data_IF_131372020493
#
_entry.id   IF_131372020493
#
_cell.length_a   1.000
_cell.length_b   1.000
_cell.length_c   1.000
_cell.angle_alpha   90.00
_cell.angle_beta   90.00
_cell.angle_gamma   90.00
#
_symmetry.space_group_name_H-M   'P 1'
#
loop_
_entity.id
_entity.type
_entity.pdbx_description
1 polymer ?
#
# COMPACT_ATOMS: atom_id res chain seq x y z
N UNK A 1 41.25 -26.05 -7.69
CA UNK A 1 39.57 -26.15 -8.20
C UNK A 1 38.85 -25.38 -7.74
N UNK A 2 38.31 -23.80 -8.82
CA UNK A 2 37.33 -22.92 -8.57
C UNK A 2 36.62 -23.29 -8.36
N UNK A 3 35.67 -22.87 -7.03
CA UNK A 3 34.08 -23.05 -6.66
C UNK A 3 33.58 -21.58 -7.84
N UNK A 4 33.02 -21.49 -8.40
CA UNK A 4 32.12 -19.89 -8.92
C UNK A 4 31.08 -20.41 -8.33
N UNK A 5 31.14 -19.22 -7.55
CA UNK A 5 29.62 -18.72 -6.79
C UNK A 5 28.96 -18.31 -8.13
N UNK A 6 27.93 -18.48 -8.94
CA UNK A 6 27.19 -17.98 -9.66
C UNK A 6 26.13 -17.73 -8.82
N UNK A 7 26.35 -15.97 -8.24
CA UNK A 7 24.93 -15.50 -7.84
C UNK A 7 23.48 -15.38 -8.49
N UNK A 8 22.73 -15.98 -7.63
CA UNK A 8 21.48 -16.17 -8.51
C UNK A 8 20.60 -14.87 -8.91
N UNK A 9 19.83 -14.69 -9.92
CA UNK A 9 19.24 -13.60 -9.93
C UNK A 9 18.45 -13.30 -9.27
N UNK A 10 18.81 -12.34 -8.91
CA UNK A 10 17.72 -11.07 -8.00
C UNK A 10 16.01 -11.13 -8.43
N UNK A 11 15.26 -12.13 -8.15
CA UNK A 11 14.02 -12.41 -8.88
C UNK A 11 13.45 -10.78 -8.57
N UNK A 12 12.88 -10.25 -9.64
CA UNK A 12 11.77 -9.10 -8.92
C UNK A 12 10.94 -9.66 -7.96
N UNK A 13 10.36 -8.61 -7.03
CA UNK A 13 9.53 -8.96 -6.15
C UNK A 13 8.40 -8.75 -6.55
N UNK A 14 7.38 -9.76 -5.98
CA UNK A 14 5.90 -10.19 -6.12
C UNK A 14 5.10 -8.54 -6.60
N UNK A 15 4.29 -8.47 -8.20
CA UNK A 15 3.67 -7.19 -7.86
C UNK A 15 3.16 -6.77 -7.21
N UNK A 16 2.21 -7.28 -6.31
CA UNK A 16 1.96 -6.77 -5.26
C UNK A 16 2.95 -6.15 -3.95
N UNK A 17 4.08 -6.96 -3.18
CA UNK A 17 4.99 -6.14 -2.73
C UNK A 17 5.34 -4.57 -3.49
N UNK A 18 5.96 -5.08 -4.64
CA UNK A 18 5.83 -3.92 -5.54
C UNK A 18 5.00 -3.09 -5.26
N UNK A 19 3.87 -2.57 -5.63
CA UNK A 19 3.07 -2.01 -5.45
C UNK A 19 2.59 -1.80 -3.93
N UNK A 20 2.85 -2.25 -2.79
CA UNK A 20 2.58 -2.22 -1.83
C UNK A 20 3.98 -1.59 -0.73
N UNK A 21 5.13 -1.57 -1.43
CA UNK A 21 6.61 -0.17 -1.00
C UNK A 21 6.29 0.86 -1.88
N UNK A 22 5.79 1.19 -3.06
CA UNK A 22 5.40 2.53 -3.82
C UNK A 22 4.16 2.76 -3.12
N UNK A 23 3.45 2.45 -2.69
CA UNK A 23 2.06 3.47 -1.93
C UNK A 23 2.78 3.43 -0.32
N UNK A 24 3.67 2.73 0.25
CA UNK A 24 4.00 3.34 1.57
C UNK A 24 5.48 4.45 1.56
N UNK A 25 6.11 3.75 0.67
CA UNK A 25 7.28 5.65 0.56
C UNK A 25 6.49 6.90 0.15
N UNK A 26 5.16 6.06 -0.79
CA UNK A 26 4.21 8.02 -0.78
C UNK A 26 3.67 8.27 0.26
N UNK A 27 3.45 7.12 1.03
CA UNK A 27 2.72 8.17 2.31
C UNK A 27 3.99 8.26 3.42
N UNK A 28 4.71 8.01 3.36
CA UNK A 28 6.07 8.66 4.15
C UNK A 28 6.59 9.64 3.71
N UNK A 29 6.27 10.13 2.16
CA UNK A 29 6.22 11.57 1.99
C UNK A 29 5.58 12.68 3.02
N UNK A 30 4.34 12.27 3.19
CA UNK A 30 3.11 12.75 4.15
C UNK A 30 2.11 13.44 2.92
N UNK A 31 1.86 12.11 1.88
CA UNK A 31 1.00 12.23 1.01
C UNK A 31 -0.59 12.39 1.39
N UNK A 32 -1.67 13.25 0.94
CA UNK A 32 -2.73 13.26 0.85
C UNK A 32 -3.21 12.14 0.59
N UNK A 33 -4.73 12.16 0.68
CA UNK A 33 -5.78 10.91 0.71
C UNK A 33 -5.99 10.64 -0.98
N UNK A 34 -6.19 11.94 -1.46
CA UNK A 34 -6.26 12.40 -3.14
C UNK A 34 -4.82 11.79 -3.95
N UNK A 35 -3.76 12.21 -2.91
CA UNK A 35 -2.59 11.74 -3.83
C UNK A 35 -2.32 10.16 -3.49
N UNK A 36 -2.89 9.37 -2.59
CA UNK A 36 -3.02 8.19 -2.59
C UNK A 36 -3.91 7.66 -3.44
N UNK A 37 -5.26 7.95 -3.36
CA UNK A 37 -6.05 7.79 -4.58
C UNK A 37 -5.65 7.43 -5.84
N UNK A 38 -5.18 8.27 -6.07
CA UNK A 38 -4.56 8.67 -7.57
C UNK A 38 -3.44 7.60 -7.78
N UNK A 39 -2.60 7.52 -6.81
CA UNK A 39 -1.27 6.57 -6.87
C UNK A 39 -1.48 5.04 -7.01
N UNK A 40 -2.85 4.51 -6.47
CA UNK A 40 -3.80 3.13 -6.15
C UNK A 40 -4.29 3.16 -7.90
N UNK A 41 -4.42 4.38 -7.99
CA UNK A 41 -5.09 4.31 -9.68
C UNK A 41 -4.06 3.64 -10.92
N UNK A 42 -2.54 4.53 -10.57
CA UNK A 42 -1.74 3.88 -11.46
C UNK A 42 -1.22 2.79 -11.28
N UNK A 43 -0.95 2.69 -9.91
CA UNK A 43 -1.00 0.95 -9.41
C UNK A 43 -1.62 -0.20 -9.98
N UNK A 44 -3.07 0.22 -9.94
CA UNK A 44 -3.86 -0.85 -10.65
C UNK A 44 -3.83 -1.26 -12.22
N UNK A 45 -3.69 0.10 -12.58
CA UNK A 45 -3.20 0.05 -14.30
C UNK A 45 -1.87 -0.69 -14.22
N UNK A 46 -1.13 -0.81 -13.76
CA UNK A 46 0.50 -1.43 -13.73
C UNK A 46 0.45 -2.82 -13.33
N UNK A 47 -0.76 -2.59 -12.60
CA UNK A 47 -1.68 -4.78 -12.39
C UNK A 47 -2.01 -5.24 -13.42
N UNK A 48 -2.71 -4.69 -13.98
CA UNK A 48 -3.85 -4.83 -15.01
C UNK A 48 -2.99 -5.20 -16.24
N UNK A 49 -1.64 -4.68 -16.03
CA UNK A 49 -0.90 -4.69 -18.07
C UNK A 49 0.42 -6.15 -17.16
N UNK A 50 -0.10 -6.24 -15.90
CA UNK A 50 0.87 -7.40 -15.64
C UNK A 50 0.39 -9.10 -15.39
N UNK A 51 -1.14 -9.01 -15.60
CA UNK A 51 -1.27 -10.11 -15.00
C UNK A 51 -3.09 -10.26 -15.86
N UNK A 52 -3.40 -11.38 -16.53
CA UNK A 52 -4.91 -11.95 -16.06
C UNK A 52 -6.11 -10.98 -15.59
N UNK A 53 -7.13 -11.16 -15.45
CA UNK A 53 -8.58 -10.61 -14.38
C UNK A 53 -8.31 -11.65 -13.14
N UNK A 54 -8.08 -12.57 -13.14
CA UNK A 54 -7.93 -13.68 -12.04
C UNK A 54 -7.03 -13.55 -10.96
N UNK A 55 -5.67 -13.43 -11.60
CA UNK A 55 -4.38 -12.70 -10.93
C UNK A 55 -4.41 -11.19 -10.85
N UNK A 56 -5.15 -10.34 -11.22
CA UNK A 56 -5.30 -9.15 -10.41
C UNK A 56 -6.57 -9.01 -9.53
N UNK A 57 -7.48 -10.38 -9.97
CA UNK A 57 -8.13 -9.84 -8.62
C UNK A 57 -7.54 -10.27 -7.38
N UNK A 58 -7.04 -11.28 -7.45
CA UNK A 58 -6.34 -11.86 -6.28
C UNK A 58 -5.11 -11.00 -5.61
N UNK A 59 -4.29 -10.10 -6.63
CA UNK A 59 -3.84 -8.69 -6.33
C UNK A 59 -4.13 -8.04 -5.23
N UNK A 60 -5.86 -7.38 -6.29
CA UNK A 60 -6.17 -6.47 -5.26
C UNK A 60 -6.82 -6.79 -3.98
N UNK A 61 -7.31 -7.82 -3.57
CA UNK A 61 -7.81 -8.35 -2.47
C UNK A 61 -6.71 -8.26 -1.20
N UNK A 62 -5.57 -8.73 -1.57
CA UNK A 62 -3.87 -8.89 -1.37
C UNK A 62 -3.92 -7.61 -0.78
N UNK A 63 -3.79 -6.52 -1.69
CA UNK A 63 -3.45 -5.00 -1.12
C UNK A 63 -4.52 -4.44 -0.14
N UNK A 64 -5.86 -5.29 -0.47
CA UNK A 64 -7.42 -4.32 0.23
C UNK A 64 -7.02 -4.73 1.37
N UNK A 65 -6.86 -6.28 1.92
CA UNK A 65 -6.72 -6.56 3.24
C UNK A 65 -5.63 -6.05 4.08
N UNK A 66 -4.25 -6.24 3.12
CA UNK A 66 -3.10 -5.57 4.10
C UNK A 66 -3.28 -4.08 4.27
N UNK A 67 -4.16 -3.24 3.77
CA UNK A 67 -3.66 -2.26 4.07
C UNK A 67 -5.24 -1.57 4.83
N UNK A 68 -6.39 -2.87 5.07
CA UNK A 68 -7.32 -2.56 5.80
C UNK A 68 -6.95 -2.87 7.28
N UNK A 69 -6.07 -3.54 7.58
CA UNK A 69 -5.07 -4.42 8.78
C UNK A 69 -3.96 -2.86 8.88
N UNK A 70 -3.37 -2.67 8.29
CA UNK A 70 -2.46 -1.17 8.52
C UNK A 70 -3.34 0.11 8.83
N UNK A 71 -4.94 0.16 8.22
CA UNK A 71 -5.42 1.21 8.62
C UNK A 71 -6.00 1.41 9.64
N UNK A 72 -6.37 0.08 10.48
CA UNK A 72 -6.91 -0.17 11.81
C UNK A 72 -5.63 -0.08 12.85
N UNK A 73 -4.48 -0.86 12.41
CA UNK A 73 -3.66 -0.51 13.31
C UNK A 73 -3.21 1.11 13.53
N UNK A 74 -3.38 1.73 12.22
CA UNK A 74 -2.81 3.34 12.09
C UNK A 74 -3.72 4.22 13.07
N UNK A 75 -4.98 3.58 13.25
CA UNK A 75 -5.97 4.06 14.48
C UNK A 75 -5.68 3.98 15.50
N UNK A 76 -5.31 2.68 15.74
CA UNK A 76 -5.20 2.33 17.13
C UNK A 76 -4.22 2.88 17.98
N UNK A 77 -3.11 3.23 16.92
CA UNK A 77 -1.76 4.19 17.31
C UNK A 77 -1.95 5.69 17.66
N UNK A 78 -2.93 6.36 17.31
CA UNK A 78 -3.58 7.79 17.29
C UNK A 78 -3.86 7.86 18.55
N UNK A 79 -4.80 7.01 19.35
CA UNK A 79 -5.11 6.87 20.59
C UNK A 79 -4.24 6.97 21.92
N UNK A 80 -3.19 6.43 21.14
CA UNK A 80 -2.20 6.53 21.89
C UNK A 80 -0.63 7.79 21.91
N UNK A 81 -1.56 8.40 20.77
CA UNK A 81 -1.13 9.90 21.05
C UNK A 81 -1.27 10.67 22.47
N UNK A 82 -0.49 11.03 23.01
CA UNK A 82 -0.53 12.15 23.94
C UNK A 82 -1.60 13.76 23.58
N UNK A 83 -2.72 13.60 24.36
CA UNK A 83 -3.53 14.94 23.90
C UNK A 83 -2.69 16.74 23.80
N UNK A 84 -1.51 15.77 24.62
CA UNK A 84 -0.83 17.31 24.34
C UNK A 84 0.43 17.68 23.05
N UNK A 85 0.49 16.85 22.32
CA UNK A 85 1.14 16.20 21.37
C UNK A 85 0.15 16.61 19.71
N UNK A 86 -0.53 18.03 19.75
CA UNK A 86 -1.41 18.45 18.74
C UNK A 86 -0.35 18.35 17.30
N UNK A 87 0.44 18.17 17.30
CA UNK A 87 1.46 18.44 15.93
C UNK A 87 1.29 16.62 15.25
N UNK A 88 1.80 15.97 16.56
CA UNK A 88 2.10 14.59 16.18
C UNK A 88 0.72 13.68 15.59
N UNK A 89 -0.12 13.97 16.49
CA UNK A 89 -1.72 13.47 16.49
C UNK A 89 -2.36 13.71 15.38
N UNK A 90 -2.24 15.19 14.38
CA UNK A 90 -2.70 15.59 13.09
C UNK A 90 -1.74 14.71 12.01
N UNK A 91 -0.08 14.50 12.51
CA UNK A 91 0.31 13.81 11.30
C UNK A 91 -0.49 12.18 11.39
N UNK A 92 -0.43 11.84 12.82
CA UNK A 92 -0.82 10.30 12.45
C UNK A 92 -2.68 10.46 11.86
N UNK A 93 -3.24 10.96 12.04
CA UNK A 93 -4.29 10.99 11.70
C UNK A 93 -4.61 11.40 10.41
N UNK A 94 -3.55 11.92 9.61
CA UNK A 94 -3.53 12.50 8.44
C UNK A 94 -3.12 11.48 7.30
N UNK A 95 -1.98 10.68 8.43
CA UNK A 95 -1.20 9.30 7.40
C UNK A 95 -2.60 8.22 8.02
N UNK A 96 -3.24 7.99 8.93
CA UNK A 96 -4.46 7.23 8.42
C UNK A 96 -5.50 6.97 7.61
N UNK A 97 -6.14 8.47 7.35
CA UNK A 97 -6.57 8.44 6.79
C UNK A 97 -6.69 8.74 5.09
N UNK A 98 -4.92 9.33 5.31
CA UNK A 98 -4.29 8.47 3.72
C UNK A 98 -4.91 6.74 3.22
N UNK A 99 -4.64 6.00 4.34
CA UNK A 99 -4.74 4.62 4.58
C UNK A 99 -5.76 4.22 4.31
N UNK A 100 -6.61 4.46 5.14
CA UNK A 100 -8.18 4.43 4.72
C UNK A 100 -8.53 4.70 3.15
N UNK A 101 -8.23 5.96 2.38
CA UNK A 101 -8.47 5.95 1.08
C UNK A 101 -7.62 5.22 0.45
N UNK A 102 -6.42 4.63 0.62
CA UNK A 102 -5.74 3.45 0.07
C UNK A 102 -6.51 2.22 -0.39
N UNK A 103 -7.19 1.98 0.98
CA UNK A 103 -7.83 0.71 1.04
C UNK A 103 -9.07 0.92 0.37
N UNK A 104 -9.57 1.59 0.63
CA UNK A 104 -11.13 2.37 0.02
C UNK A 104 -11.10 2.29 -1.66
N UNK A 105 -9.82 2.74 -1.77
CA UNK A 105 -9.49 3.00 -3.86
C UNK A 105 -9.45 1.44 -3.98
N UNK A 106 -8.38 0.39 -3.36
CA UNK A 106 -8.55 -1.10 -3.39
C UNK A 106 -9.80 -1.52 -3.91
N UNK A 107 -10.84 -1.66 -2.90
CA UNK A 107 -12.17 -1.88 -2.22
C UNK A 107 -13.07 -1.52 -3.38
N UNK A 108 -13.05 -0.17 -4.20
CA UNK A 108 -13.68 0.34 -5.30
C UNK A 108 -13.49 -0.40 -7.08
N UNK A 109 -12.02 -1.00 -6.61
CA UNK A 109 -11.50 -1.57 -7.70
C UNK A 109 -11.71 -3.13 -7.97
N UNK A 110 -12.01 -3.70 -6.76
CA UNK A 110 -12.15 -4.91 -6.53
C UNK A 110 -13.37 -5.16 -6.47
N UNK A 111 -14.61 -4.30 -6.76
CA UNK A 111 -16.19 -4.35 -6.98
C UNK A 111 -15.99 -4.53 -8.74
N UNK A 112 -15.06 -3.96 -9.21
CA UNK A 112 -15.47 -3.74 -10.49
C UNK A 112 -14.13 -4.82 -11.54
N UNK A 113 -13.36 -5.75 -10.74
CA UNK A 113 -12.83 -6.56 -11.24
C UNK A 113 -13.32 -7.82 -11.30
#
# INVERSE_FOLDING_TARGET
MARSTAAAPKRAPAPTRAAFNRLSATLQRGASPERMVREVESVVDDLRAAGDEEELRAWLEELHEGFQESTEAAIEAIDEVEPTEKAARRHAENAANAMAAIRDAFGRHLGRA
#
